data_IF_893957307906
#
_entry.id   IF_893957307906
#
_cell.length_a   1.000
_cell.length_b   1.000
_cell.length_c   1.000
_cell.angle_alpha   90.00
_cell.angle_beta   90.00
_cell.angle_gamma   90.00
#
_symmetry.space_group_name_H-M   'P 1'
#
loop_
_entity.id
_entity.type
_entity.pdbx_description
1 polymer ?
#
# COMPACT_ATOMS: atom_id res chain seq x y z
N UNK A 1 -7.53 -27.74 -15.85
CA UNK A 1 -7.32 -26.85 -13.97
C UNK A 1 -8.48 -26.61 -13.00
N UNK A 2 -8.75 -27.05 -11.98
CA UNK A 2 -10.10 -26.43 -11.28
C UNK A 2 -9.84 -25.12 -10.62
N UNK A 3 -10.94 -24.68 -10.70
CA UNK A 3 -11.15 -23.25 -10.05
C UNK A 3 -10.94 -23.23 -8.49
N UNK A 4 -9.80 -22.09 -8.08
CA UNK A 4 -10.16 -22.17 -6.50
C UNK A 4 -10.95 -21.54 -5.91
N UNK A 5 -11.57 -21.40 -5.08
CA UNK A 5 -13.14 -20.42 -4.24
C UNK A 5 -11.96 -20.16 -2.92
N UNK A 6 -12.31 -19.35 -2.56
CA UNK A 6 -11.97 -19.01 -1.29
C UNK A 6 -12.91 -17.79 -0.50
N UNK A 7 -13.35 -18.77 0.47
CA UNK A 7 -14.73 -18.62 1.36
C UNK A 7 -13.83 -18.27 2.95
N UNK A 8 -12.75 -17.78 3.18
CA UNK A 8 -12.44 -17.57 4.56
C UNK A 8 -12.47 -16.10 4.90
N UNK A 9 -13.01 -14.98 4.40
CA UNK A 9 -13.77 -13.65 4.61
C UNK A 9 -13.37 -13.19 5.92
N UNK A 10 -13.65 -14.39 7.11
CA UNK A 10 -13.72 -14.03 8.31
C UNK A 10 -12.72 -13.89 9.22
N UNK A 11 -11.51 -14.83 8.08
CA UNK A 11 -10.17 -15.04 9.18
C UNK A 11 -9.23 -13.40 8.00
N UNK A 12 -9.18 -13.59 6.92
CA UNK A 12 -8.29 -12.39 6.46
C UNK A 12 -9.34 -12.18 4.64
N UNK A 13 -8.83 -10.66 3.99
CA UNK A 13 -9.44 -10.42 3.27
C UNK A 13 -8.28 -10.30 1.95
N UNK A 14 -8.55 -10.29 0.67
CA UNK A 14 -7.76 -10.14 -0.15
C UNK A 14 -7.73 -8.21 -0.01
N UNK A 15 -6.42 -7.99 -0.71
CA UNK A 15 -6.56 -6.20 -1.08
C UNK A 15 -7.23 -6.40 -2.27
N UNK A 16 -8.27 -5.00 -2.19
CA UNK A 16 -8.64 -4.67 -3.10
C UNK A 16 -7.75 -3.53 -3.94
N UNK A 17 -8.24 -4.25 -5.22
CA UNK A 17 -6.74 -3.09 -6.79
C UNK A 17 -6.65 -1.64 -6.58
N UNK A 18 -7.63 -1.31 -6.01
CA UNK A 18 -7.41 0.23 -5.93
C UNK A 18 -7.26 0.53 -4.42
N UNK A 19 -7.05 0.00 -3.37
CA UNK A 19 -6.28 0.23 -2.25
C UNK A 19 -4.35 -0.49 -2.66
N UNK A 20 -4.99 -1.44 -3.24
CA UNK A 20 -3.20 -1.76 -3.33
C UNK A 20 -2.57 -0.46 -4.41
N UNK A 21 -3.65 0.08 -5.55
CA UNK A 21 -2.69 0.74 -6.36
C UNK A 21 -2.50 2.13 -5.29
N UNK A 22 -3.13 2.73 -4.54
CA UNK A 22 -3.33 4.11 -3.44
C UNK A 22 -2.00 3.57 -2.45
N UNK A 23 -1.48 2.75 -2.27
CA UNK A 23 -0.05 2.18 -1.32
C UNK A 23 0.71 2.48 -2.34
N UNK A 24 1.21 1.91 -3.70
CA UNK A 24 2.06 1.68 -4.33
C UNK A 24 3.26 3.22 -4.27
N UNK A 25 2.81 4.12 -4.17
CA UNK A 25 3.54 5.28 -4.55
C UNK A 25 4.49 4.99 -3.10
N UNK A 26 3.95 5.12 -2.01
CA UNK A 26 4.67 5.10 -0.52
C UNK A 26 5.47 3.54 -0.93
N UNK A 27 5.66 2.62 -1.38
CA UNK A 27 5.95 1.88 -1.02
C UNK A 27 7.22 1.62 -2.57
N UNK A 28 7.29 2.85 -3.23
CA UNK A 28 7.99 2.86 -4.43
C UNK A 28 9.19 4.25 -4.73
N UNK A 29 8.43 5.49 -4.32
CA UNK A 29 8.62 6.19 -4.88
C UNK A 29 8.74 7.28 -3.80
N UNK A 30 7.94 7.55 -2.84
CA UNK A 30 7.60 8.41 -1.62
C UNK A 30 7.99 7.67 -0.71
N UNK A 31 9.17 6.61 -0.69
CA UNK A 31 9.46 6.03 0.68
C UNK A 31 10.17 7.31 1.93
N UNK A 32 10.21 8.01 1.87
CA UNK A 32 10.99 9.09 3.04
C UNK A 32 10.38 8.74 4.01
N UNK A 33 11.10 8.84 5.41
CA UNK A 33 10.54 9.09 6.80
C UNK A 33 9.67 10.16 6.88
N UNK A 34 8.26 10.51 6.90
CA UNK A 34 7.53 11.70 7.18
C UNK A 34 8.33 12.70 8.22
N UNK A 35 9.00 12.22 9.30
CA UNK A 35 9.28 13.05 10.54
C UNK A 35 10.47 13.57 10.04
N UNK A 36 11.27 13.36 8.77
CA UNK A 36 12.66 13.83 8.36
C UNK A 36 12.56 15.11 7.61
N UNK A 37 12.88 16.14 8.13
CA UNK A 37 13.18 17.56 7.45
C UNK A 37 14.02 17.69 6.36
N UNK A 38 14.26 17.17 5.82
CA UNK A 38 15.27 16.87 4.22
C UNK A 38 14.05 16.82 3.27
N UNK A 39 14.24 16.99 1.51
CA UNK A 39 13.38 16.75 0.84
C UNK A 39 12.25 15.96 0.75
N UNK A 40 13.17 14.12 0.87
CA UNK A 40 12.69 12.77 0.85
C UNK A 40 11.36 12.57 2.28
N UNK A 41 11.75 13.15 3.57
CA UNK A 41 10.70 13.61 4.41
C UNK A 41 9.66 14.72 4.11
N UNK A 42 9.98 15.26 3.64
CA UNK A 42 8.90 16.61 3.31
C UNK A 42 7.95 15.86 2.16
N UNK A 43 8.53 15.79 1.00
CA UNK A 43 7.32 15.14 -0.10
C UNK A 43 6.65 13.73 0.64
N UNK A 44 6.88 12.83 1.07
CA UNK A 44 6.33 12.06 2.09
C UNK A 44 5.03 12.28 2.40
N UNK A 45 5.37 12.80 3.52
CA UNK A 45 4.71 14.00 4.37
C UNK A 45 3.23 14.65 4.15
N UNK A 46 3.79 15.28 2.77
CA UNK A 46 2.61 16.18 2.36
C UNK A 46 1.73 15.05 1.11
N UNK A 47 2.22 14.10 1.02
CA UNK A 47 0.99 12.81 -0.10
C UNK A 47 -0.05 12.25 0.74
#
# INVERSE_FOLDING_TARGET
MTKRIYMDHAATTPLHPEVLAAMMPYLTELYGNPSSIHSFGRETRQA
#
